data_IF_726119909668
#
_entry.id   IF_726119909668
#
_cell.length_a   1.000
_cell.length_b   1.000
_cell.length_c   1.000
_cell.angle_alpha   90.00
_cell.angle_beta   90.00
_cell.angle_gamma   90.00
#
_symmetry.space_group_name_H-M   'P 1'
#
loop_
_entity.id
_entity.type
_entity.pdbx_description
1 polymer ?
#
# COMPACT_ATOMS: atom_id res chain seq x y z
N UNK A 1 0.34 20.25 -1.98
CA UNK A 1 0.49 19.59 -1.08
C UNK A 1 -0.44 18.61 -2.19
N UNK A 2 0.13 17.14 -2.41
CA UNK A 2 -0.39 15.97 -2.65
C UNK A 2 -1.63 15.03 -1.92
N UNK A 3 -2.49 15.12 -2.33
CA UNK A 3 -3.99 14.41 -1.40
C UNK A 3 -3.71 13.23 -1.01
N UNK A 4 -3.75 12.88 0.60
CA UNK A 4 -3.36 11.43 0.81
C UNK A 4 -5.08 10.31 0.76
N UNK A 5 -5.24 9.28 0.47
CA UNK A 5 -6.18 8.42 0.46
C UNK A 5 -6.06 7.31 1.23
N UNK A 6 -7.29 7.44 2.02
CA UNK A 6 -6.87 5.85 3.06
C UNK A 6 -8.34 4.60 3.03
N UNK A 7 -7.01 3.59 2.52
CA UNK A 7 -8.04 2.56 2.20
C UNK A 7 -8.15 2.16 3.08
N UNK A 8 -9.58 1.34 3.29
CA UNK A 8 -9.91 0.53 4.58
C UNK A 8 -10.46 -0.95 3.95
N UNK A 9 -9.90 -2.30 4.21
CA UNK A 9 -10.62 -3.38 3.38
C UNK A 9 -11.29 -3.85 4.90
N UNK A 10 -12.80 -3.81 3.56
CA UNK A 10 -13.75 -4.05 4.01
C UNK A 10 -13.86 -5.48 4.51
N UNK A 11 -14.63 -6.20 5.85
CA UNK A 11 -14.67 -7.16 6.01
C UNK A 11 -15.39 -8.48 4.88
N UNK A 12 -14.68 -9.73 4.63
CA UNK A 12 -15.36 -10.42 3.75
C UNK A 12 -16.91 -10.39 3.28
N UNK A 13 -17.62 -10.63 5.13
CA UNK A 13 -19.19 -10.60 5.18
C UNK A 13 -19.78 -8.88 4.34
N UNK A 14 -19.21 -8.30 3.99
CA UNK A 14 -19.68 -7.10 3.63
C UNK A 14 -18.79 -6.61 2.33
N UNK A 15 -17.56 -7.86 1.61
CA UNK A 15 -17.87 -7.79 0.33
C UNK A 15 -18.71 -7.65 -1.28
N UNK A 16 -19.04 -8.52 -0.52
CA UNK A 16 -20.48 -8.79 -2.15
C UNK A 16 -21.15 -7.25 -1.95
N UNK A 17 -21.91 -7.08 -1.15
CA UNK A 17 -23.12 -6.25 -0.52
C UNK A 17 -22.66 -4.86 0.73
N UNK A 18 -21.79 -3.76 0.42
CA UNK A 18 -21.43 -2.87 1.51
C UNK A 18 -22.02 -2.08 2.05
N UNK A 19 -22.08 -1.85 2.79
CA UNK A 19 -23.41 -0.86 3.91
C UNK A 19 -22.85 0.32 3.02
N UNK A 20 -23.68 1.28 2.60
CA UNK A 20 -24.11 2.82 2.11
C UNK A 20 -23.25 3.40 3.04
N UNK A 21 -22.17 3.71 2.82
CA UNK A 21 -21.49 5.02 3.54
C UNK A 21 -21.93 6.01 3.96
N UNK A 22 -22.20 6.57 5.30
CA UNK A 22 -23.05 7.98 6.25
C UNK A 22 -22.86 9.50 5.69
N UNK A 23 -20.99 9.02 5.84
CA UNK A 23 -20.24 10.67 5.55
C UNK A 23 -20.06 10.22 3.67
N UNK A 24 -20.18 11.56 3.68
CA UNK A 24 -19.83 12.04 1.88
C UNK A 24 -18.63 11.49 1.56
N UNK A 25 -17.49 11.81 2.30
CA UNK A 25 -16.19 11.96 1.76
C UNK A 25 -15.52 10.67 1.85
N UNK A 26 -17.19 9.62 2.20
CA UNK A 26 -16.07 7.70 2.17
C UNK A 26 -16.65 7.87 0.97
N UNK A 27 -16.28 6.80 0.60
CA UNK A 27 -16.70 5.70 -0.81
C UNK A 27 -16.16 4.60 -0.51
N UNK A 28 -17.11 3.48 -1.51
CA UNK A 28 -16.67 2.16 -1.91
C UNK A 28 -16.46 2.31 -3.03
N UNK A 29 -14.70 2.04 -2.73
CA UNK A 29 -13.90 1.50 -4.13
C UNK A 29 -13.93 0.10 -4.44
N UNK A 30 -14.31 -0.56 -5.20
CA UNK A 30 -14.16 -2.04 -5.81
C UNK A 30 -12.27 -2.14 -6.60
N UNK A 31 -11.50 -2.40 -5.61
CA UNK A 31 -9.91 -2.69 -6.33
C UNK A 31 -9.88 -3.19 -7.52
N UNK A 32 -9.13 -3.08 -8.53
CA UNK A 32 -9.04 -4.34 -9.47
C UNK A 32 -8.12 -4.97 -8.93
N UNK A 33 -8.23 -6.31 -9.74
CA UNK A 33 -6.94 -7.67 -9.65
C UNK A 33 -5.95 -6.92 -10.12
N UNK A 34 -4.41 -6.75 -9.00
CA UNK A 34 -3.33 -5.85 -9.15
C UNK A 34 -2.13 -6.93 -8.58
N UNK A 35 -0.96 -6.83 -9.28
CA UNK A 35 0.03 -7.52 -8.80
C UNK A 35 1.11 -6.27 -7.82
N UNK A 36 1.57 -6.51 -7.34
CA UNK A 36 2.09 -5.54 -6.09
C UNK A 36 3.75 -6.09 -5.97
N UNK A 37 4.78 -5.24 -6.25
CA UNK A 37 6.19 -5.05 -5.25
C UNK A 37 6.56 -4.61 -3.73
N UNK A 38 6.85 -5.31 -3.02
CA UNK A 38 6.22 -5.37 -1.42
C UNK A 38 7.78 -5.00 -0.78
N UNK A 39 7.84 -4.17 -0.18
CA UNK A 39 8.78 -3.64 1.09
C UNK A 39 8.33 -4.02 2.47
N UNK A 40 8.75 -5.04 3.09
CA UNK A 40 8.67 -4.85 4.62
C UNK A 40 9.44 -3.81 5.43
N UNK A 41 9.51 -3.15 6.26
CA UNK A 41 10.28 -2.64 7.25
C UNK A 41 9.46 -2.42 8.64
N UNK A 42 10.58 -2.39 9.74
CA UNK A 42 10.01 -2.14 11.10
C UNK A 42 9.57 -0.58 11.20
N UNK A 43 9.25 -0.77 12.03
CA UNK A 43 8.67 0.67 12.81
C UNK A 43 7.39 1.28 12.82
N UNK A 44 7.82 2.46 12.85
CA UNK A 44 6.82 3.41 13.03
C UNK A 44 6.40 3.88 11.13
N UNK A 45 5.16 3.91 10.92
CA UNK A 45 4.99 4.61 9.17
C UNK A 45 4.50 5.97 9.51
N UNK A 46 5.84 6.15 9.38
CA UNK A 46 6.17 7.74 9.33
C UNK A 46 6.80 8.68 8.30
N UNK A 47 6.34 9.79 7.63
CA UNK A 47 6.58 9.90 6.50
C UNK A 47 8.25 10.19 5.97
N UNK A 48 9.17 10.15 6.84
CA UNK A 48 10.43 9.86 6.84
C UNK A 48 11.06 8.34 6.13
N UNK A 49 10.31 7.54 6.96
CA UNK A 49 10.38 5.77 6.89
C UNK A 49 9.65 5.04 5.78
N UNK A 50 8.84 5.79 5.38
CA UNK A 50 8.00 5.79 4.13
C UNK A 50 8.13 6.05 3.04
N UNK A 51 9.19 7.41 3.12
CA UNK A 51 9.87 7.71 1.76
C UNK A 51 11.53 7.22 1.85
N UNK A 52 12.18 6.71 2.88
CA UNK A 52 13.04 5.99 2.49
C UNK A 52 13.14 4.50 2.32
N UNK A 53 12.40 3.91 2.31
CA UNK A 53 11.32 2.68 2.04
C UNK A 53 11.06 2.49 0.44
N UNK A 54 10.44 3.35 0.21
CA UNK A 54 9.77 3.89 -0.61
C UNK A 54 10.69 3.89 -1.79
N UNK A 55 11.81 4.75 -1.78
CA UNK A 55 13.15 5.23 -2.38
C UNK A 55 14.11 4.10 -2.36
N UNK A 56 14.32 3.34 -1.43
CA UNK A 56 14.90 1.78 -1.71
C UNK A 56 14.56 0.66 -2.80
N UNK A 57 12.85 0.72 -2.69
CA UNK A 57 12.48 -0.09 -3.48
C UNK A 57 12.24 0.48 -4.99
N UNK A 58 11.99 1.71 -4.85
CA UNK A 58 12.16 1.84 -6.18
C UNK A 58 13.27 1.92 -7.11
N UNK A 59 14.79 2.07 -6.62
CA UNK A 59 16.00 1.93 -6.99
C UNK A 59 15.99 0.42 -6.79
N UNK A 60 16.24 -0.76 -6.35
CA UNK A 60 16.01 -1.91 -6.52
C UNK A 60 14.92 -1.94 -8.08
N UNK A 61 13.74 -1.83 -8.18
CA UNK A 61 12.79 -2.16 -9.39
C UNK A 61 13.74 -1.75 -10.61
N UNK A 62 14.31 -0.63 -10.25
CA UNK A 62 14.85 0.27 -11.55
C UNK A 62 15.91 -0.36 -12.08
N UNK A 63 16.62 -1.09 -10.86
CA UNK A 63 17.97 -2.02 -11.27
C UNK A 63 17.66 -3.46 -12.19
N UNK A 64 16.45 -3.77 -11.53
CA UNK A 64 16.35 -4.65 -12.64
C UNK A 64 15.20 -4.82 -13.68
N UNK A 65 14.98 -3.06 -14.15
CA UNK A 65 14.27 -2.45 -15.25
C UNK A 65 12.52 -3.29 -15.16
N UNK A 66 11.95 -3.32 -13.63
CA UNK A 66 11.14 -3.43 -13.41
C UNK A 66 10.05 -2.29 -13.95
N UNK A 67 8.68 -2.60 -14.40
CA UNK A 67 7.71 -1.53 -15.24
C UNK A 67 6.38 -1.66 -14.01
N UNK A 68 6.21 -0.31 -13.03
CA UNK A 68 5.55 0.13 -12.02
C UNK A 68 5.04 1.44 -12.11
N UNK A 69 4.04 1.75 -11.29
CA UNK A 69 3.59 3.13 -11.28
C UNK A 69 4.65 3.52 -10.40
N UNK A 70 5.22 4.88 -10.82
CA UNK A 70 6.32 5.18 -10.05
C UNK A 70 5.28 6.87 -9.34
N UNK A 71 4.70 7.26 -9.70
CA UNK A 71 3.72 8.42 -9.27
C UNK A 71 3.81 8.40 -8.14
N UNK A 72 2.98 7.41 -7.29
CA UNK A 72 2.67 6.70 -5.75
C UNK A 72 2.70 5.63 -5.72
N UNK A 73 2.80 5.85 -4.68
CA UNK A 73 3.17 4.39 -3.76
C UNK A 73 1.75 4.04 -2.99
N UNK A 74 1.29 2.91 -2.00
CA UNK A 74 0.81 2.56 -1.01
C UNK A 74 1.75 2.45 0.10
N UNK A 75 1.19 2.63 1.64
CA UNK A 75 1.69 2.75 2.56
C UNK A 75 0.87 1.72 3.45
N UNK A 76 1.28 0.59 4.30
CA UNK A 76 0.40 -0.01 5.03
C UNK A 76 1.40 -0.65 6.44
N UNK A 77 0.70 0.03 7.24
CA UNK A 77 0.63 -0.66 8.64
C UNK A 77 0.19 -1.63 9.60
N UNK A 78 0.79 -2.58 9.98
CA UNK A 78 -0.26 -3.35 11.06
C UNK A 78 0.31 -3.58 12.12
N UNK A 79 -0.28 -3.25 12.86
CA UNK A 79 0.16 -3.39 14.76
C UNK A 79 -0.27 -4.63 15.42
N UNK A 80 0.54 -5.56 15.87
CA UNK A 80 0.36 -6.52 16.40
C UNK A 80 -0.91 -6.09 18.03
N UNK A 81 -1.61 -7.04 18.64
CA UNK A 81 -2.30 -6.29 19.81
C UNK A 81 -1.39 -5.80 20.87
N UNK A 82 -0.53 -6.15 21.00
CA UNK A 82 0.69 -6.15 22.02
C UNK A 82 1.72 -5.00 21.66
N UNK A 83 1.38 -4.27 20.50
CA UNK A 83 1.76 -3.13 20.24
C UNK A 83 3.25 -2.61 20.02
N UNK A 84 3.91 -3.85 20.18
CA UNK A 84 6.13 -4.07 20.68
C UNK A 84 5.92 -4.42 18.92
N UNK A 85 5.23 -5.35 18.18
CA UNK A 85 5.70 -5.66 16.88
C UNK A 85 4.89 -4.86 15.83
N UNK A 86 5.43 -3.92 14.83
CA UNK A 86 4.79 -3.04 14.02
C UNK A 86 5.83 -3.00 12.75
N UNK A 87 4.73 -4.29 11.82
CA UNK A 87 5.57 -4.25 10.77
C UNK A 87 4.59 -3.43 9.72
N UNK A 88 5.48 -2.83 8.74
CA UNK A 88 4.73 -1.73 7.54
C UNK A 88 5.54 -1.82 6.66
N UNK A 89 4.89 -1.69 5.52
CA UNK A 89 5.24 -2.04 4.37
C UNK A 89 5.18 -1.36 2.97
N UNK A 90 5.82 -0.81 2.41
CA UNK A 90 5.77 0.13 1.40
C UNK A 90 5.33 -0.48 -0.36
N UNK A 91 4.41 -0.38 -1.13
CA UNK A 91 3.87 -1.19 -2.11
C UNK A 91 3.86 -0.32 -3.64
N UNK A 92 4.56 -0.81 -4.16
CA UNK A 92 4.06 -0.43 -5.62
C UNK A 92 3.75 -1.11 -6.61
N UNK A 93 2.55 -0.63 -7.37
CA UNK A 93 1.54 -1.29 -8.61
C UNK A 93 2.49 -1.80 -9.84
N UNK A 94 3.04 -3.18 -10.00
CA UNK A 94 3.28 -3.16 -11.29
C UNK A 94 2.03 -3.29 -12.28
N UNK A 95 2.79 -3.10 -13.32
CA UNK A 95 2.27 -2.32 -14.82
C UNK A 95 1.86 -3.44 -15.96
N UNK A 96 2.99 -4.77 -15.16
CA UNK A 96 3.09 -5.74 -16.17
C UNK A 96 3.03 -7.02 -15.52
N UNK A 97 3.88 -7.77 -16.48
CA UNK A 97 4.23 -9.65 -15.11
C UNK A 97 5.57 -9.24 -14.47
N UNK A 98 5.04 -9.16 -13.28
CA UNK A 98 6.29 -9.23 -11.95
C UNK A 98 7.64 -9.31 -12.40
N UNK A 99 8.84 -8.83 -12.47
CA UNK A 99 10.24 -9.69 -12.16
C UNK A 99 10.30 -9.52 -10.67
N UNK A 100 10.83 -10.83 -10.33
CA UNK A 100 11.51 -11.25 -8.95
C UNK A 100 12.83 -9.96 -8.80
N UNK A 101 12.83 -9.36 -7.54
CA UNK A 101 14.24 -8.59 -6.89
C UNK A 101 14.68 -9.37 -6.23
#
# INVERSE_FOLDING_TARGET
MSPYIVHLLLPAEYQENPPKPTDDNVHILRSPDMNLYVRGYDGWLIAKSDRETAQSLASDLDSVGANYKKNFHFANTYSSPTHTHRHSEVMFVALDEPVCI
#
